data_IF_470918881784
#
_entry.id   IF_470918881784
#
_cell.length_a   1.000
_cell.length_b   1.000
_cell.length_c   1.000
_cell.angle_alpha   90.00
_cell.angle_beta   90.00
_cell.angle_gamma   90.00
#
_symmetry.space_group_name_H-M   'P 1'
#
loop_
_entity.id
_entity.type
_entity.pdbx_description
1 polymer ?
#
# COMPACT_ATOMS: atom_id res chain seq x y z
N UNK A 1 -2.88 -21.00 -13.76
CA UNK A 1 -3.95 -20.83 -13.18
C UNK A 1 -4.24 -19.33 -13.84
N UNK A 2 -5.94 -19.54 -13.91
CA UNK A 2 -6.73 -18.41 -14.85
C UNK A 2 -7.26 -17.88 -13.63
N UNK A 3 -6.81 -17.32 -13.16
CA UNK A 3 -7.95 -15.99 -12.14
C UNK A 3 -8.97 -15.18 -13.67
N UNK A 4 -10.34 -15.84 -12.63
CA UNK A 4 -11.63 -15.17 -13.81
C UNK A 4 -11.58 -14.13 -14.04
N UNK A 5 -11.79 -13.59 -15.64
CA UNK A 5 -11.66 -11.90 -15.66
C UNK A 5 -12.69 -11.57 -14.50
N UNK A 6 -13.36 -11.92 -13.71
CA UNK A 6 -14.75 -11.88 -12.76
C UNK A 6 -13.84 -11.43 -11.41
N UNK A 7 -12.97 -12.07 -11.23
CA UNK A 7 -12.18 -12.14 -9.78
C UNK A 7 -11.45 -10.83 -9.83
N UNK A 8 -10.60 -10.43 -11.09
CA UNK A 8 -9.74 -9.29 -11.07
C UNK A 8 -10.76 -8.29 -11.11
N UNK A 9 -12.08 -8.24 -12.07
CA UNK A 9 -12.60 -6.72 -11.72
C UNK A 9 -13.30 -6.57 -10.51
N UNK A 10 -13.80 -7.96 -10.02
CA UNK A 10 -14.13 -7.70 -8.26
C UNK A 10 -13.14 -7.28 -7.26
N UNK A 11 -11.79 -7.03 -7.56
CA UNK A 11 -11.23 -7.23 -6.55
C UNK A 11 -10.50 -5.71 -6.62
N UNK A 12 -10.59 -5.19 -8.09
CA UNK A 12 -10.36 -3.62 -8.69
C UNK A 12 -11.15 -2.96 -7.65
N UNK A 13 -12.66 -3.15 -8.29
CA UNK A 13 -13.60 -2.55 -7.12
C UNK A 13 -13.76 -2.83 -6.20
N UNK A 14 -13.49 -3.25 -5.11
CA UNK A 14 -13.26 -3.30 -3.70
C UNK A 14 -12.21 -2.39 -3.40
N UNK A 15 -11.34 -2.80 -4.14
CA UNK A 15 -9.48 -1.64 -3.60
C UNK A 15 -10.04 -0.34 -4.08
N UNK A 16 -10.41 -0.01 -4.79
CA UNK A 16 -11.13 1.21 -5.70
C UNK A 16 -12.07 2.05 -4.66
N UNK A 17 -12.97 1.40 -3.92
CA UNK A 17 -14.06 1.47 -2.92
C UNK A 17 -13.44 2.11 -1.56
N UNK A 18 -12.19 1.07 -1.37
CA UNK A 18 -11.35 1.48 0.32
C UNK A 18 -10.60 2.50 -0.01
N UNK A 19 -10.02 3.02 -1.74
CA UNK A 19 -9.33 4.25 -1.91
C UNK A 19 -10.35 5.71 -2.06
N UNK A 20 -11.67 5.30 -2.24
CA UNK A 20 -12.83 6.47 -2.27
C UNK A 20 -13.21 6.50 -0.69
N UNK A 21 -13.16 5.76 0.15
CA UNK A 21 -13.22 5.56 1.96
C UNK A 21 -12.03 6.92 1.91
N UNK A 22 -10.83 6.41 2.27
CA UNK A 22 -9.74 6.71 2.59
C UNK A 22 -8.72 6.45 2.37
N UNK A 23 -7.85 7.55 2.06
CA UNK A 23 -6.37 7.65 1.74
C UNK A 23 -5.60 7.19 2.56
N UNK A 24 -4.41 6.09 2.45
CA UNK A 24 -3.86 5.47 3.48
C UNK A 24 -2.75 6.44 4.01
N UNK A 25 -2.37 7.83 3.68
CA UNK A 25 -1.55 8.67 3.56
C UNK A 25 -2.14 10.04 4.82
N UNK A 26 -3.74 9.66 5.19
CA UNK A 26 -4.16 10.86 5.38
C UNK A 26 -4.62 11.69 4.97
N UNK A 27 -3.66 12.01 3.85
CA UNK A 27 -3.89 14.05 3.14
C UNK A 27 -3.59 13.08 1.83
N UNK A 28 -4.55 13.23 0.61
CA UNK A 28 -4.24 12.84 -0.78
C UNK A 28 -3.57 13.73 -1.78
N UNK A 29 -2.74 13.57 -2.50
CA UNK A 29 -2.24 14.93 -2.78
C UNK A 29 -3.09 15.44 -3.90
N UNK A 30 -3.00 17.33 -4.66
CA UNK A 30 -4.18 17.54 -5.16
C UNK A 30 -4.69 17.02 -6.36
N UNK A 31 -3.39 16.14 -6.60
CA UNK A 31 -3.44 15.42 -8.39
C UNK A 31 -4.32 14.07 -8.20
N UNK A 32 -4.19 13.55 -6.88
CA UNK A 32 -4.92 12.56 -6.68
C UNK A 32 -6.37 12.51 -7.55
N UNK A 33 -6.52 11.32 -8.51
CA UNK A 33 -8.08 11.14 -9.40
C UNK A 33 -9.49 10.66 -8.13
N UNK A 34 -8.90 10.59 -7.10
CA UNK A 34 -9.93 10.45 -5.64
C UNK A 34 -10.37 11.23 -4.81
N UNK A 35 -9.27 12.70 -5.02
CA UNK A 35 -9.29 13.63 -4.55
C UNK A 35 -10.32 14.58 -4.80
N UNK A 36 -11.22 15.10 -3.39
CA UNK A 36 -12.46 15.84 -3.68
C UNK A 36 -13.58 14.30 -3.74
N UNK A 37 -13.26 13.48 -4.59
CA UNK A 37 -14.27 12.31 -4.67
C UNK A 37 -14.46 11.59 -3.28
N UNK A 38 -13.79 11.20 -2.49
CA UNK A 38 -14.07 11.10 -0.74
C UNK A 38 -15.13 12.20 0.04
N UNK A 39 -14.61 13.28 0.06
CA UNK A 39 -15.24 14.29 0.73
C UNK A 39 -17.12 14.21 -0.06
N UNK A 40 -17.04 14.76 -1.22
CA UNK A 40 -17.72 15.02 -2.19
C UNK A 40 -19.02 14.26 -2.59
N UNK A 41 -18.43 13.14 -2.30
CA UNK A 41 -19.52 11.85 -2.54
C UNK A 41 -20.18 11.10 -1.47
N UNK A 42 -21.57 11.23 -1.19
CA UNK A 42 -22.47 10.27 -0.64
C UNK A 42 -21.53 8.74 -0.88
N UNK A 43 -21.93 7.43 0.13
CA UNK A 43 -21.02 6.39 -0.12
C UNK A 43 -21.91 5.66 -0.91
N UNK A 44 -23.74 5.65 -1.71
CA UNK A 44 -24.18 5.19 -2.37
C UNK A 44 -23.74 5.28 -3.39
N UNK A 45 -23.45 6.67 -3.68
CA UNK A 45 -22.47 7.52 -5.14
C UNK A 45 -21.37 6.86 -5.23
N UNK A 46 -20.61 6.81 -4.28
CA UNK A 46 -18.96 6.00 -4.23
C UNK A 46 -19.27 4.72 -5.14
N UNK A 47 -20.26 3.55 -4.69
CA UNK A 47 -20.67 2.28 -5.17
C UNK A 47 -20.97 2.51 -7.01
N UNK A 48 -21.76 3.53 -7.17
CA UNK A 48 -22.88 3.60 -8.41
C UNK A 48 -21.05 4.27 -9.54
N UNK A 49 -20.79 4.86 -8.87
CA UNK A 49 -19.42 5.29 -9.63
C UNK A 49 -18.24 4.04 -10.14
N UNK A 50 -18.07 3.28 -8.78
CA UNK A 50 -17.32 2.28 -9.29
C UNK A 50 -17.59 1.44 -10.49
N UNK A 51 -19.22 1.40 -10.21
CA UNK A 51 -20.28 0.36 -11.39
C UNK A 51 -19.86 0.46 -12.72
N UNK A 52 -20.00 2.18 -12.86
CA UNK A 52 -20.23 2.81 -13.89
C UNK A 52 -18.57 2.60 -14.45
N UNK A 53 -17.36 2.90 -13.62
CA UNK A 53 -16.15 2.85 -14.35
C UNK A 53 -15.80 1.59 -15.16
N UNK A 54 -15.41 1.71 -16.50
CA UNK A 54 -15.23 1.00 -17.37
C UNK A 54 -13.64 -0.06 -16.98
N UNK A 55 -13.32 -1.44 -17.00
CA UNK A 55 -12.23 -1.48 -16.40
C UNK A 55 -10.93 -0.98 -16.60
N UNK A 56 -10.77 -0.31 -17.92
CA UNK A 56 -8.96 0.01 -17.93
C UNK A 56 -9.10 1.54 -17.20
N UNK A 57 -9.96 2.36 -17.11
CA UNK A 57 -10.20 3.76 -16.28
C UNK A 57 -9.81 3.20 -14.69
N UNK A 58 -10.47 1.83 -14.20
CA UNK A 58 -10.35 1.11 -12.83
C UNK A 58 -8.68 1.08 -13.22
N UNK A 59 -8.18 0.28 -13.63
CA UNK A 59 -6.69 -0.29 -14.11
C UNK A 59 -5.63 1.17 -14.17
N UNK A 60 -6.13 2.55 -14.39
CA UNK A 60 -5.41 3.09 -14.82
C UNK A 60 -4.97 4.39 -13.29
N UNK A 61 -6.54 4.10 -12.80
CA UNK A 61 -6.74 4.58 -11.10
C UNK A 61 -5.97 3.89 -10.50
N UNK A 62 -5.70 2.81 -10.31
CA UNK A 62 -5.21 1.97 -9.36
C UNK A 62 -3.45 2.24 -9.68
N UNK A 63 -3.17 1.92 -11.16
CA UNK A 63 -2.19 2.00 -11.50
C UNK A 63 -1.27 3.10 -10.80
N UNK A 64 -2.12 4.47 -10.91
CA UNK A 64 -1.78 5.85 -10.53
C UNK A 64 -1.40 6.05 -8.90
N UNK A 65 -2.48 5.04 -8.25
CA UNK A 65 -2.48 5.31 -7.05
C UNK A 65 -1.07 4.49 -6.09
N UNK A 66 -1.10 3.27 -7.16
CA UNK A 66 0.71 2.16 -6.55
C UNK A 66 1.73 3.07 -6.67
N UNK A 67 1.85 3.78 -8.09
CA UNK A 67 2.44 4.76 -8.33
C UNK A 67 2.98 5.72 -6.75
N UNK A 68 1.48 6.44 -7.08
CA UNK A 68 1.70 7.60 -5.76
C UNK A 68 2.07 6.80 -4.14
N UNK A 69 1.95 5.73 -3.78
CA UNK A 69 1.72 4.81 -2.81
C UNK A 69 3.80 4.63 -2.90
N UNK A 70 4.30 4.06 -3.17
CA UNK A 70 6.05 3.87 -3.64
C UNK A 70 6.60 5.14 -3.39
N UNK A 71 5.98 6.15 -4.39
CA UNK A 71 6.82 7.08 -4.17
C UNK A 71 6.75 7.86 -2.70
N UNK A 72 6.01 7.52 -1.79
CA UNK A 72 5.68 7.87 -0.72
C UNK A 72 6.40 7.31 0.44
N UNK A 73 6.02 5.70 0.26
CA UNK A 73 7.32 4.60 0.80
C UNK A 73 8.74 4.87 0.86
N UNK A 74 8.83 5.51 -0.23
CA UNK A 74 10.31 5.27 -0.30
C UNK A 74 11.20 6.73 0.46
N UNK A 75 10.48 7.69 1.04
CA UNK A 75 10.72 8.50 1.57
C UNK A 75 10.44 8.51 3.08
N UNK A 76 9.51 7.41 3.10
CA UNK A 76 9.48 6.95 5.23
C UNK A 76 10.37 5.95 5.55
N UNK A 77 11.11 4.85 4.53
CA UNK A 77 11.95 4.25 5.04
C UNK A 77 13.09 4.09 5.16
N UNK A 78 13.45 4.75 6.32
CA UNK A 78 14.52 5.09 6.85
C UNK A 78 15.54 3.72 6.82
N UNK A 79 16.38 2.93 6.34
CA UNK A 79 16.84 1.63 7.14
C UNK A 79 16.84 1.28 8.59
N UNK A 80 16.42 0.51 9.02
CA UNK A 80 16.58 0.28 10.13
C UNK A 80 18.13 -0.20 10.77
N UNK A 81 18.84 0.56 11.61
CA UNK A 81 20.18 0.73 12.12
C UNK A 81 20.22 -0.90 12.55
N UNK A 82 21.40 -1.56 11.83
CA UNK A 82 21.54 -2.73 12.03
C UNK A 82 22.55 -3.08 13.06
N UNK A 83 21.55 -3.07 14.53
CA UNK A 83 22.95 -3.55 15.54
C UNK A 83 23.40 -4.62 15.59
N UNK A 84 23.44 -5.13 14.69
CA UNK A 84 24.39 -6.32 14.59
C UNK A 84 26.19 -6.32 14.98
N UNK A 85 25.78 -5.45 16.36
CA UNK A 85 27.66 -5.91 17.53
C UNK A 85 27.20 -6.85 17.80
N UNK A 86 27.72 -8.19 16.73
CA UNK A 86 28.39 -9.56 17.63
C UNK A 86 29.83 -9.03 18.32
N UNK A 87 29.68 -9.13 19.58
CA UNK A 87 30.71 -8.87 20.72
C UNK A 87 31.41 -10.23 20.40
N UNK A 88 32.08 -10.58 19.80
CA UNK A 88 33.25 -11.32 20.11
C UNK A 88 34.01 -11.23 21.66
N UNK A 89 33.64 -12.02 22.65
CA UNK A 89 34.29 -12.45 23.34
C UNK A 89 35.01 -13.81 24.07
N UNK A 90 35.58 -14.47 23.36
CA UNK A 90 36.15 -15.18 23.97
C UNK A 90 36.72 -15.80 25.31
N UNK A 91 36.20 -16.94 25.76
CA UNK A 91 36.52 -17.05 27.13
C UNK A 91 37.29 -18.44 26.89
N UNK A 92 38.28 -18.45 26.16
CA UNK A 92 39.09 -19.93 26.60
C UNK A 92 39.65 -19.77 28.01
N UNK A 93 39.29 -20.82 28.59
CA UNK A 93 39.74 -21.27 30.21
C UNK A 93 40.76 -23.13 29.80
N UNK A 94 41.51 -23.55 29.88
CA UNK A 94 42.15 -24.09 29.88
C UNK A 94 42.54 -24.39 31.31
N UNK A 95 42.18 -25.98 31.73
CA UNK A 95 42.69 -26.53 32.64
C UNK A 95 43.79 -25.67 33.83
N UNK A 96 43.25 -26.58 34.85
CA UNK A 96 44.17 -26.64 36.61
C UNK A 96 43.93 -27.26 37.44
N UNK A 97 44.55 -28.35 37.79
CA UNK A 97 44.59 -29.92 38.65
C UNK A 97 44.30 -29.42 39.71
N UNK A 98 43.65 -30.02 40.88
CA UNK A 98 44.23 -30.77 42.30
C UNK A 98 42.96 -31.74 42.66
#
# INVERSE_FOLDING_TARGET
MHSTQSEVLMYSRVTMLGLLMKCPFKSALPECPLNGLRSDLPLIEKFRLIECLNPITQEQILAQHHTCYNKRMKNIITPCPDNSQTSDDGISHAHSSR
#
